data_IF_946419819384
#
_entry.id   IF_946419819384
#
_cell.length_a   1.000
_cell.length_b   1.000
_cell.length_c   1.000
_cell.angle_alpha   90.00
_cell.angle_beta   90.00
_cell.angle_gamma   90.00
#
_symmetry.space_group_name_H-M   'P 1'
#
loop_
_entity.id
_entity.type
_entity.pdbx_description
1 polymer ?
#
# COMPACT_ATOMS: atom_id res chain seq x y z
N UNK A 1 21.62 -13.29 -6.60
CA UNK A 1 20.20 -13.01 -7.61
C UNK A 1 19.66 -14.29 -7.98
N UNK A 2 18.56 -13.67 -7.08
CA UNK A 2 17.85 -15.02 -7.85
C UNK A 2 16.25 -14.80 -8.63
N UNK A 3 16.20 -14.41 -9.47
CA UNK A 3 14.62 -13.76 -10.01
C UNK A 3 14.33 -15.49 -10.41
N UNK A 4 14.27 -16.34 -10.36
CA UNK A 4 13.84 -17.62 -10.99
C UNK A 4 12.92 -17.72 -9.13
N UNK A 5 13.12 -17.63 -8.57
CA UNK A 5 12.76 -18.11 -7.02
C UNK A 5 11.48 -17.13 -7.13
N UNK A 6 11.97 -15.80 -6.92
CA UNK A 6 10.64 -14.64 -6.81
C UNK A 6 9.94 -15.06 -7.91
N UNK A 7 9.72 -15.64 -8.94
CA UNK A 7 8.94 -15.25 -9.92
C UNK A 7 7.73 -16.52 -9.42
N UNK A 8 7.79 -17.19 -9.55
CA UNK A 8 7.35 -18.80 -8.62
C UNK A 8 6.11 -17.92 -7.84
N UNK A 9 6.76 -17.37 -6.38
CA UNK A 9 5.88 -17.27 -5.62
C UNK A 9 4.70 -15.48 -5.83
N UNK A 10 5.74 -14.98 -6.81
CA UNK A 10 4.93 -13.66 -7.40
C UNK A 10 3.80 -14.07 -8.13
N UNK A 11 4.10 -15.04 -8.95
CA UNK A 11 2.56 -15.69 -10.12
C UNK A 11 1.50 -16.27 -9.05
N UNK A 12 1.95 -16.67 -7.90
CA UNK A 12 1.00 -17.52 -6.84
C UNK A 12 0.30 -16.31 -6.25
N UNK A 13 0.96 -15.24 -5.68
CA UNK A 13 0.10 -14.18 -4.93
C UNK A 13 -0.64 -13.48 -5.64
N UNK A 14 -0.73 -13.60 -7.11
CA UNK A 14 -1.15 -12.70 -8.00
C UNK A 14 -2.37 -13.33 -8.40
N UNK A 15 -2.24 -14.51 -8.50
CA UNK A 15 -3.57 -15.76 -9.02
C UNK A 15 -4.15 -15.78 -7.36
N UNK A 16 -3.83 -15.44 -5.77
CA UNK A 16 -4.68 -15.39 -5.12
C UNK A 16 -5.64 -13.74 -4.90
N UNK A 17 -5.03 -12.98 -5.69
CA UNK A 17 -5.45 -11.78 -5.11
C UNK A 17 -6.67 -12.06 -6.50
N UNK A 18 -6.07 -12.01 -7.41
CA UNK A 18 -7.38 -12.50 -8.46
C UNK A 18 -8.53 -12.82 -8.43
N UNK A 19 -8.51 -13.97 -7.37
CA UNK A 19 -9.22 -14.86 -7.37
C UNK A 19 -9.77 -14.50 -6.36
N UNK A 20 -9.59 -13.33 -4.44
CA UNK A 20 -10.08 -12.88 -4.22
C UNK A 20 -11.06 -11.69 -4.45
N UNK A 21 -10.44 -11.02 -5.56
CA UNK A 21 -10.86 -9.62 -5.35
C UNK A 21 -11.73 -9.31 -7.04
N UNK A 22 -11.22 -10.09 -7.78
CA UNK A 22 -11.71 -10.28 -9.17
C UNK A 22 -10.45 -10.08 -9.66
N UNK A 23 -10.88 -10.20 -11.54
CA UNK A 23 -9.32 -9.81 -12.42
C UNK A 23 -10.07 -8.79 -13.13
N UNK A 24 -8.57 -7.68 -13.15
CA UNK A 24 -8.71 -6.52 -12.83
C UNK A 24 -8.56 -6.25 -14.99
N UNK A 25 -9.34 -6.19 -15.69
CA UNK A 25 -9.52 -5.57 -16.82
C UNK A 25 -8.14 -4.76 -17.06
N UNK A 26 -7.52 -4.30 -16.45
CA UNK A 26 -6.02 -3.44 -16.86
C UNK A 26 -5.05 -4.21 -16.32
N UNK A 27 -5.18 -5.73 -16.78
CA UNK A 27 -3.86 -6.34 -16.49
C UNK A 27 -2.75 -6.22 -16.73
N UNK A 28 -2.31 -5.50 -17.84
CA UNK A 28 -1.50 -5.00 -18.52
C UNK A 28 -0.94 -3.49 -17.79
N UNK A 29 -1.48 -2.91 -17.04
CA UNK A 29 -1.60 -1.27 -16.75
C UNK A 29 0.30 -1.36 -16.06
N UNK A 30 0.85 -0.03 -16.22
CA UNK A 30 1.90 -0.03 -15.67
C UNK A 30 1.98 -0.08 -13.89
N UNK A 31 0.82 -0.29 -13.06
CA UNK A 31 0.58 -0.40 -11.81
C UNK A 31 0.79 -2.02 -11.41
N UNK A 32 0.10 -3.11 -12.52
CA UNK A 32 0.96 -4.18 -12.72
C UNK A 32 2.08 -4.67 -12.52
N UNK A 33 2.75 -3.96 -13.72
CA UNK A 33 4.23 -4.04 -13.85
C UNK A 33 5.03 -3.41 -12.93
N UNK A 34 4.83 -2.10 -12.13
CA UNK A 34 5.22 -2.01 -11.11
C UNK A 34 4.90 -2.68 -9.57
N UNK A 35 3.76 -3.30 -9.39
CA UNK A 35 3.67 -4.30 -8.45
C UNK A 35 4.91 -5.86 -8.72
N UNK A 36 4.98 -6.21 -10.12
CA UNK A 36 5.73 -7.29 -10.05
C UNK A 36 7.10 -7.27 -10.16
N UNK A 37 7.38 -5.84 -10.40
CA UNK A 37 9.15 -5.05 -10.31
C UNK A 37 9.25 -5.20 -8.96
N UNK A 38 8.51 -4.77 -7.56
CA UNK A 38 8.46 -4.65 -6.44
C UNK A 38 9.07 -6.29 -5.47
N UNK A 39 8.40 -6.91 -6.35
CA UNK A 39 8.06 -8.21 -5.46
C UNK A 39 9.35 -8.77 -6.06
N UNK A 40 10.05 -8.85 -7.48
CA UNK A 40 11.07 -9.50 -7.78
C UNK A 40 12.61 -8.44 -6.70
N UNK A 41 12.36 -7.35 -6.31
CA UNK A 41 13.47 -5.99 -5.86
C UNK A 41 13.10 -6.46 -4.67
N UNK A 42 12.16 -7.11 -3.59
CA UNK A 42 12.28 -7.24 -2.27
C UNK A 42 12.75 -8.58 -1.59
N UNK A 43 14.07 -8.48 -1.17
CA UNK A 43 14.78 -9.65 -0.55
C UNK A 43 13.93 -9.63 1.03
N UNK A 44 14.22 -11.01 1.60
CA UNK A 44 14.34 -11.42 3.38
C UNK A 44 15.40 -10.53 3.99
N UNK A 45 15.02 -9.49 4.91
CA UNK A 45 15.54 -9.37 6.07
C UNK A 45 16.64 -7.64 5.37
N UNK A 46 15.49 -7.17 4.41
CA UNK A 46 15.71 -5.97 3.28
C UNK A 46 15.38 -4.58 4.41
N UNK A 47 15.69 -3.85 4.18
CA UNK A 47 15.61 -2.04 4.45
C UNK A 47 15.49 -1.52 3.06
N UNK A 48 14.31 -1.31 3.19
CA UNK A 48 13.46 -0.12 2.01
C UNK A 48 12.36 0.95 2.41
N UNK A 49 13.07 2.18 1.24
CA UNK A 49 12.59 3.20 1.65
C UNK A 49 11.32 3.32 -0.10
N UNK A 50 10.06 3.88 0.47
CA UNK A 50 9.34 4.03 -0.66
C UNK A 50 8.48 5.04 -0.65
N UNK A 51 8.40 5.52 -1.47
CA UNK A 51 7.79 6.99 -1.36
C UNK A 51 7.00 7.38 -2.91
N UNK A 52 5.38 7.33 -1.91
CA UNK A 52 4.31 7.11 -2.69
C UNK A 52 3.67 6.22 -3.65
N UNK A 53 4.44 5.06 -2.90
CA UNK A 53 4.26 3.83 -3.89
C UNK A 53 2.85 3.66 -4.63
N UNK A 54 1.67 4.08 -3.81
CA UNK A 54 0.39 3.85 -3.93
C UNK A 54 0.11 4.86 -5.31
N UNK A 55 0.76 5.50 -5.81
CA UNK A 55 0.43 6.49 -7.01
C UNK A 55 0.28 5.85 -8.09
N UNK A 56 0.95 5.05 -8.52
CA UNK A 56 0.49 4.32 -9.96
C UNK A 56 -0.61 2.78 -10.08
N UNK A 57 -1.09 3.10 -8.99
CA UNK A 57 -2.18 2.15 -8.66
C UNK A 57 -3.37 2.49 -8.08
N UNK A 58 -4.59 1.59 -8.93
CA UNK A 58 -5.93 1.82 -8.40
C UNK A 58 -6.02 1.44 -6.59
N UNK A 59 -7.04 1.69 -6.25
CA UNK A 59 -7.67 1.35 -4.76
C UNK A 59 -6.94 -0.57 -4.46
N UNK A 60 -7.89 -0.79 -5.47
CA UNK A 60 -7.51 -2.71 -5.68
C UNK A 60 -5.95 -3.08 -5.61
N UNK A 61 -5.23 -2.30 -6.42
CA UNK A 61 -3.83 -3.09 -6.43
C UNK A 61 -3.28 -2.28 -5.08
N UNK A 62 -3.88 -1.00 -4.28
CA UNK A 62 -3.06 -0.91 -3.49
C UNK A 62 -3.52 -1.72 -2.78
N UNK A 63 -4.54 -2.67 -2.11
CA UNK A 63 -4.88 -3.75 -1.37
C UNK A 63 -3.53 -4.79 -1.57
N UNK A 64 -3.30 -5.04 -3.10
CA UNK A 64 -2.03 -6.00 -3.64
C UNK A 64 -0.78 -5.53 -2.96
N UNK A 65 -0.57 -3.95 -2.85
CA UNK A 65 0.53 -3.67 -2.53
C UNK A 65 0.73 -4.18 -1.17
N UNK A 66 -0.32 -3.78 -0.14
CA UNK A 66 -0.69 -4.05 1.10
C UNK A 66 -0.24 -5.91 1.88
N UNK A 67 -0.51 -6.76 1.11
CA UNK A 67 -0.81 -8.17 0.82
C UNK A 67 1.42 -8.16 0.13
N UNK A 68 1.45 -7.73 -0.79
CA UNK A 68 3.34 -7.95 -0.68
C UNK A 68 3.78 -7.24 0.88
N UNK A 69 3.51 -6.03 1.10
CA UNK A 69 4.38 -5.75 1.89
C UNK A 69 4.33 -6.48 3.66
N UNK A 70 2.83 -6.80 3.81
CA UNK A 70 2.95 -7.48 4.93
C UNK A 70 3.52 -9.06 5.14
N UNK A 71 3.56 -9.48 3.78
CA UNK A 71 4.35 -11.09 3.51
C UNK A 71 5.91 -10.68 3.76
N UNK A 72 6.75 -9.60 3.26
CA UNK A 72 7.73 -9.56 3.41
C UNK A 72 8.09 -8.79 4.52
N UNK A 73 7.28 -8.44 5.40
CA UNK A 73 7.39 -7.79 6.85
C UNK A 73 7.73 -8.78 7.27
N UNK A 74 6.60 -10.09 7.07
CA UNK A 74 7.31 -11.59 7.68
C UNK A 74 8.38 -12.50 7.98
N UNK A 75 9.27 -11.86 6.53
CA UNK A 75 10.42 -12.09 6.09
C UNK A 75 11.48 -11.25 6.56
N UNK A 76 11.12 -10.54 7.61
CA UNK A 76 11.95 -9.63 8.49
C UNK A 76 12.66 -8.55 7.52
N UNK A 77 11.70 -8.05 6.47
CA UNK A 77 12.04 -6.84 5.69
C UNK A 77 11.46 -5.23 6.48
N UNK A 78 12.08 -4.99 6.71
CA UNK A 78 11.53 -3.13 7.16
C UNK A 78 11.37 -2.37 6.21
N UNK A 79 10.12 -1.41 6.10
CA UNK A 79 10.21 -0.54 5.17
C UNK A 79 9.85 1.01 5.80
N UNK A 80 10.01 1.97 5.32
CA UNK A 80 9.99 3.29 5.56
C UNK A 80 9.34 3.66 4.60
N UNK A 81 7.96 3.91 4.99
CA UNK A 81 7.20 4.65 3.55
C UNK A 81 6.25 6.29 4.08
N UNK A 82 6.84 6.98 2.73
CA UNK A 82 5.99 7.88 2.48
C UNK A 82 4.68 7.98 1.69
N UNK A 83 3.17 8.01 2.46
CA UNK A 83 2.46 7.84 1.69
C UNK A 83 1.08 8.80 2.48
N UNK A 84 0.82 9.44 1.29
CA UNK A 84 -0.73 9.87 1.55
C UNK A 84 -2.09 9.26 1.32
N UNK A 85 -2.32 7.43 1.28
CA UNK A 85 -3.04 6.54 1.04
C UNK A 85 -3.54 6.05 2.32
N UNK A 86 -4.90 6.80 2.74
CA UNK A 86 -5.48 6.01 4.02
C UNK A 86 -5.40 4.00 3.91
N UNK A 87 -5.43 4.09 2.47
CA UNK A 87 -5.56 2.46 2.59
C UNK A 87 -4.27 1.78 3.28
N UNK A 88 -2.99 2.33 2.50
CA UNK A 88 -1.69 1.84 2.54
C UNK A 88 -1.34 2.02 3.83
N UNK A 89 -1.57 3.22 4.81
CA UNK A 89 -1.44 3.28 6.12
C UNK A 89 -1.85 2.45 7.06
N UNK A 90 -3.20 1.72 6.57
CA UNK A 90 -4.17 0.89 7.66
C UNK A 90 -3.06 -0.75 7.33
N UNK A 91 -1.77 -0.79 7.17
CA UNK A 91 -0.77 -1.84 6.86
C UNK A 91 -0.87 -2.23 8.13
N UNK A 92 -0.75 -3.70 8.97
CA UNK A 92 -0.93 -4.27 9.95
C UNK A 92 0.67 -3.81 10.46
N UNK A 93 0.39 -3.87 11.62
CA UNK A 93 2.07 -3.52 12.37
C UNK A 93 2.82 -2.33 12.33
N UNK A 94 2.33 -1.78 11.44
CA UNK A 94 2.98 -0.06 10.87
C UNK A 94 2.71 1.01 12.24
N UNK A 95 4.06 1.64 12.25
CA UNK A 95 3.82 2.59 12.92
C UNK A 95 3.30 3.84 12.20
N UNK A 96 2.54 4.58 12.80
CA UNK A 96 2.47 6.00 11.73
C UNK A 96 3.09 7.46 12.34
N UNK A 97 4.11 7.83 11.64
CA UNK A 97 4.52 8.91 11.97
C UNK A 97 4.29 10.17 11.44
N UNK A 98 3.91 11.72 11.77
CA UNK A 98 2.99 12.44 11.45
C UNK A 98 4.63 13.56 11.37
N UNK A 99 4.66 14.03 10.09
CA UNK A 99 5.46 15.48 9.89
C UNK A 99 4.87 16.38 10.00
N UNK A 100 4.87 17.55 10.80
CA UNK A 100 4.31 18.60 10.67
C UNK A 100 4.83 19.68 10.38
N UNK A 101 6.25 19.60 9.85
CA UNK A 101 7.48 20.40 9.78
C UNK A 101 8.35 20.82 10.49
N UNK A 102 8.04 20.79 11.53
CA UNK A 102 8.61 21.04 12.89
C UNK A 102 9.22 19.97 14.19
N UNK A 103 8.15 18.68 13.79
CA UNK A 103 8.50 17.19 14.62
C UNK A 103 7.89 16.23 13.98
N UNK A 104 8.55 14.88 14.60
CA UNK A 104 7.75 14.10 13.51
C UNK A 104 7.59 13.12 14.96
N UNK A 105 5.89 13.19 15.39
CA UNK A 105 5.56 12.36 16.13
C UNK A 105 4.46 11.11 15.85
N UNK A 106 4.39 9.65 16.75
CA UNK A 106 3.74 8.75 16.55
C UNK A 106 1.76 9.43 16.86
N UNK A 107 1.13 9.05 16.04
CA UNK A 107 -0.28 9.16 15.65
C UNK A 107 -1.13 8.46 15.25
N UNK A 108 -2.36 7.88 15.95
CA UNK A 108 -2.97 6.88 15.64
C UNK A 108 -3.65 6.91 14.38
N UNK A 109 -3.87 5.70 13.40
CA UNK A 109 -4.39 5.80 12.41
C UNK A 109 -5.75 6.18 12.18
N UNK A 110 -6.53 6.11 13.38
CA UNK A 110 -8.23 7.10 13.32
C UNK A 110 -7.76 8.57 12.87
N UNK A 111 -6.95 8.91 13.71
CA UNK A 111 -6.43 10.47 13.87
C UNK A 111 -5.60 11.44 12.61
N UNK A 112 -5.27 10.13 11.81
CA UNK A 112 -4.47 10.81 10.44
C UNK A 112 -5.52 11.53 10.00
N UNK A 113 -5.23 13.21 9.18
CA UNK A 113 -6.25 14.14 8.64
C UNK A 113 -6.89 13.38 7.29
N UNK A 114 -5.95 12.56 6.43
CA UNK A 114 -6.09 11.39 5.12
C UNK A 114 -7.58 10.73 5.26
N UNK A 115 -7.32 9.76 7.11
CA UNK A 115 -8.07 8.66 7.00
C UNK A 115 -9.22 9.57 7.33
N UNK A 116 -9.11 10.62 8.54
CA UNK A 116 -10.28 10.98 8.70
C UNK A 116 -11.10 12.01 8.32
N UNK A 117 -10.62 12.93 7.14
CA UNK A 117 -11.74 13.25 6.49
C UNK A 117 -12.02 12.71 5.55
N UNK A 118 -11.19 12.17 4.68
CA UNK A 118 -11.78 10.98 3.16
C UNK A 118 -12.75 9.76 4.00
N UNK A 119 -13.11 9.40 5.15
CA UNK A 119 -13.82 8.30 5.59
C UNK A 119 -15.52 9.27 6.18
N UNK A 120 -15.05 10.69 6.22
CA UNK A 120 -16.12 11.38 6.88
C UNK A 120 -17.20 11.89 5.53
N UNK A 121 -16.12 11.91 4.53
CA UNK A 121 -16.58 12.44 2.81
C UNK A 121 -17.41 11.84 2.35
N UNK A 122 -17.00 10.10 2.18
CA UNK A 122 -17.29 9.01 1.72
C UNK A 122 -18.61 8.51 2.37
N UNK A 123 -18.49 8.95 3.70
CA UNK A 123 -20.11 8.21 4.07
C UNK A 123 -20.60 8.97 4.41
N UNK A 124 -20.81 11.01 3.80
CA UNK A 124 -21.63 11.61 3.21
C UNK A 124 -21.23 12.66 2.54
N UNK A 125 -20.94 12.31 1.28
CA UNK A 125 -20.51 13.28 0.40
C UNK A 125 -21.14 14.85 0.63
N UNK A 126 -22.47 14.81 0.66
CA UNK A 126 -23.44 15.87 0.68
C UNK A 126 -23.17 17.28 1.50
N UNK A 127 -23.01 16.47 2.78
CA UNK A 127 -23.09 18.01 3.69
C UNK A 127 -21.60 18.33 3.72
N UNK A 128 -20.78 17.54 3.29
CA UNK A 128 -19.11 18.22 2.48
C UNK A 128 -19.56 19.66 1.59
N UNK A 129 -20.35 19.05 0.55
CA UNK A 129 -20.19 20.04 -1.00
C UNK A 129 -21.60 20.99 -0.71
N UNK A 130 -22.31 20.80 0.42
CA UNK A 130 -23.23 21.93 0.61
C UNK A 130 -21.99 23.21 1.24
N UNK A 131 -20.86 22.69 1.64
CA UNK A 131 -20.21 23.88 2.66
C UNK A 131 -19.26 24.83 1.52
N UNK A 132 -19.18 24.17 0.55
CA UNK A 132 -18.25 24.64 -0.73
C UNK A 132 -19.08 26.13 -1.67
#
# INVERSE_FOLDING_TARGET
MGPAVATGAAAGQRAALIRRYGADPDARSHGETFLHLLQQRLQPRGLYFLDEPETPLSPLRVLALLAILRDRAAQDCQFVIATHSPILMALPGAEILLLDGETIAPIDYREVEHVRITRAFLDDPESFLRRL
#
